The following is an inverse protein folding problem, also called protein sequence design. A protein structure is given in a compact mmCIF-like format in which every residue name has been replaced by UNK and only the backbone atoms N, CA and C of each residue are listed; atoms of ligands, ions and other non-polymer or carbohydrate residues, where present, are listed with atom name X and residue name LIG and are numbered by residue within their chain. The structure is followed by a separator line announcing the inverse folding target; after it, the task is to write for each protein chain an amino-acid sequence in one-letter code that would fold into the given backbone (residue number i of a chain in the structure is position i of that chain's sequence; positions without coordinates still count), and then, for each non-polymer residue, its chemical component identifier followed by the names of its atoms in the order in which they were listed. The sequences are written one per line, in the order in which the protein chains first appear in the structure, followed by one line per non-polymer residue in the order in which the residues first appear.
data_IF_337388406883
#
_entry.id   IF_337388406883
#
_cell.length_a   1.000
_cell.length_b   1.000
_cell.length_c   1.000
_cell.angle_alpha   90.00
_cell.angle_beta   90.00
_cell.angle_gamma   90.00
#
_symmetry.space_group_name_H-M   'P 1'
#
loop_
_entity.id
_entity.type
_entity.pdbx_description
1 polymer ?
#
# COMPACT_ATOMS: atom_id res chain seq x y z
N UNK A 1 -6.90 -14.95 6.44
CA UNK A 1 -6.06 -14.14 5.62
C UNK A 1 -4.95 -13.97 6.51
N UNK A 2 -3.45 -14.24 5.57
CA UNK A 2 -2.45 -14.37 6.30
C UNK A 2 -1.55 -13.18 5.98
N UNK A 3 -0.42 -12.69 6.74
CA UNK A 3 0.19 -11.10 5.99
C UNK A 3 1.62 -11.61 5.84
N UNK A 4 2.36 -11.82 4.99
CA UNK A 4 3.91 -12.30 4.85
C UNK A 4 4.86 -11.32 5.33
N UNK A 5 6.12 -11.96 6.00
CA UNK A 5 6.98 -10.54 6.58
C UNK A 5 7.42 -9.52 5.61
N UNK A 6 7.04 -9.50 4.28
CA UNK A 6 7.45 -8.55 3.59
C UNK A 6 6.69 -7.77 3.47
N UNK A 7 4.89 -8.31 3.25
CA UNK A 7 4.04 -7.51 3.54
C UNK A 7 3.98 -6.75 4.73
N UNK A 8 4.37 -7.35 5.82
CA UNK A 8 4.40 -6.51 7.59
C UNK A 8 5.26 -5.32 7.48
N UNK A 9 6.44 -5.74 6.56
CA UNK A 9 7.55 -4.12 6.85
C UNK A 9 7.07 -3.40 6.00
N UNK A 10 6.34 -3.63 4.44
CA UNK A 10 5.57 -2.55 3.20
C UNK A 10 4.76 -1.91 4.43
N UNK A 11 3.94 -2.73 5.39
CA UNK A 11 2.92 -1.99 6.26
C UNK A 11 3.46 -1.02 6.52
N UNK A 12 4.18 -1.51 7.64
CA UNK A 12 4.98 -0.52 8.55
C UNK A 12 5.45 0.24 8.18
N UNK A 13 6.39 0.40 7.36
CA UNK A 13 6.92 1.88 6.14
C UNK A 13 6.40 2.82 5.40
N UNK A 14 5.32 2.53 5.03
CA UNK A 14 4.17 2.86 4.19
C UNK A 14 3.17 3.31 5.42
N UNK A 15 2.77 3.05 6.50
CA UNK A 15 1.81 3.43 7.68
C UNK A 15 0.95 2.94 6.72
N UNK A 16 0.65 1.76 5.78
CA UNK A 16 -0.69 1.27 5.42
C UNK A 16 -1.41 0.52 6.54
N UNK A 17 -2.33 0.34 6.96
CA UNK A 17 -3.33 -0.51 8.12
C UNK A 17 -3.73 -1.63 7.72
N UNK A 18 -4.27 -2.28 8.68
CA UNK A 18 -4.96 -3.45 8.08
C UNK A 18 -6.81 -2.72 7.13
N UNK A 19 -7.20 -1.87 8.25
CA UNK A 19 -8.11 -1.54 7.34
C UNK A 19 -7.96 -1.26 6.18
N UNK A 20 -7.05 -0.39 5.50
CA UNK A 20 -6.50 -0.21 4.19
C UNK A 20 -6.40 -1.43 3.14
N UNK A 21 -6.01 -2.55 3.97
CA UNK A 21 -5.77 -3.53 2.98
C UNK A 21 -7.06 -4.82 2.94
N UNK A 22 -8.35 -4.36 3.95
CA UNK A 22 -9.39 -5.04 3.65
C UNK A 22 -10.04 -3.90 3.21
N UNK A 23 -10.53 -2.59 3.19
CA UNK A 23 -11.27 -1.92 2.13
C UNK A 23 -10.30 -2.43 0.69
N UNK A 24 -9.11 -2.21 0.64
CA UNK A 24 -8.36 -2.65 -0.97
C UNK A 24 -9.05 -4.32 -1.61
N UNK A 25 -8.95 -5.17 -0.33
CA UNK A 25 -9.48 -6.47 -1.32
C UNK A 25 -11.53 -6.18 -1.36
N UNK A 26 -11.57 -6.02 -0.80
CA UNK A 26 -13.08 -5.71 -0.63
C UNK A 26 -13.45 -4.71 -2.09
N UNK A 27 -13.18 -3.90 -1.75
CA UNK A 27 -14.10 -2.50 -2.80
C UNK A 27 -12.54 -2.36 -3.83
N UNK A 28 -11.65 -2.71 -4.03
CA UNK A 28 -10.77 -2.41 -5.10
C UNK A 28 -11.13 -3.50 -6.13
N UNK A 29 -10.42 -2.92 -7.48
CA UNK A 29 -10.58 -3.74 -8.71
C UNK A 29 -9.77 -4.62 -8.48
N UNK A 30 -9.62 -6.33 -9.28
CA UNK A 30 -9.60 -6.91 -9.07
C UNK A 30 -8.40 -7.34 -10.69
N UNK A 31 -7.26 -7.25 -10.58
CA UNK A 31 -6.69 -7.95 -11.90
C UNK A 31 -5.78 -8.88 -11.92
N UNK A 32 -5.84 -9.90 -12.49
CA UNK A 32 -4.68 -11.24 -12.66
C UNK A 32 -3.53 -10.66 -12.92
N UNK A 33 -2.42 -11.28 -12.46
CA UNK A 33 -1.16 -11.26 -12.15
C UNK A 33 -0.40 -12.60 -12.20
N UNK A 34 1.20 -12.36 -12.66
CA UNK A 34 1.90 -13.62 -12.87
C UNK A 34 1.97 -14.78 -11.71
N UNK A 35 1.75 -15.85 -11.89
CA UNK A 35 1.91 -17.13 -10.99
C UNK A 35 0.39 -16.84 -9.73
N UNK A 36 -0.45 -16.53 -10.41
CA UNK A 36 -1.98 -17.25 -9.90
C UNK A 36 -1.85 -16.35 -8.77
N UNK A 37 -1.25 -14.94 -8.75
CA UNK A 37 -1.73 -13.69 -7.62
C UNK A 37 -2.33 -13.07 -8.28
N UNK A 38 -3.54 -12.71 -7.33
CA UNK A 38 -4.76 -11.36 -7.76
C UNK A 38 -3.82 -10.04 -7.23
N UNK A 39 -4.29 -8.98 -7.83
CA UNK A 39 -4.17 -7.48 -7.27
C UNK A 39 -5.43 -6.76 -7.21
N UNK A 40 -5.22 -6.23 -5.92
CA UNK A 40 -6.25 -5.31 -5.77
C UNK A 40 -6.17 -4.16 -5.97
N UNK A 41 -6.52 -3.23 -6.64
CA UNK A 41 -5.88 -1.70 -6.57
C UNK A 41 -7.30 -0.86 -5.96
N UNK A 42 -7.17 0.17 -5.19
CA UNK A 42 -8.22 0.75 -4.22
C UNK A 42 -7.27 2.11 -4.05
N UNK A 43 -7.97 3.34 -4.80
CA UNK A 43 -7.59 4.69 -4.42
C UNK A 43 -5.92 4.62 -4.38
N UNK A 44 -5.36 5.27 -3.46
CA UNK A 44 -3.78 5.11 -3.51
C UNK A 44 -2.67 3.61 -3.34
N UNK A 45 -3.76 2.69 -2.98
CA UNK A 45 -3.06 1.87 -2.43
C UNK A 45 -3.17 0.62 -3.58
N UNK A 46 -2.36 -0.57 -3.75
CA UNK A 46 -2.64 -2.01 -3.95
C UNK A 46 -2.23 -2.63 -3.11
N UNK A 47 -2.67 -4.30 -3.17
CA UNK A 47 -2.72 -5.27 -2.53
C UNK A 47 -2.92 -6.57 -3.44
N UNK A 48 -1.10 -7.08 -2.93
CA UNK A 48 -1.12 -8.81 -3.62
C UNK A 48 -1.44 -9.54 -3.11
N UNK A 49 -2.58 -10.67 -3.25
CA UNK A 49 -3.30 -11.69 -2.89
C UNK A 49 -2.31 -12.81 -3.34
N UNK A 50 -2.34 -14.09 -3.16
CA UNK A 50 -2.03 -15.19 -3.26
C UNK A 50 -3.61 -15.66 -3.12
N UNK A 51 -4.55 -16.09 -3.97
CA UNK A 51 -6.56 -16.36 -3.69
C UNK A 51 -6.30 -17.49 -2.93
N UNK A 52 -6.04 -18.52 -3.64
CA UNK A 52 -5.16 -20.22 -3.27
C UNK A 52 -4.89 -20.12 -1.48
N UNK A 53 -4.46 -19.47 -1.33
CA UNK A 53 -3.74 -20.35 -0.18
C UNK A 53 -4.39 -18.65 1.46
N UNK A 54 -4.98 -17.83 0.40
CA UNK A 54 -5.48 -16.64 1.28
C UNK A 54 -4.40 -15.67 2.14
N UNK A 55 -3.06 -15.43 1.56
CA UNK A 55 -1.45 -15.05 1.32
C UNK A 55 -1.69 -13.39 1.58
N UNK A 56 -1.60 -12.15 2.22
CA UNK A 56 -1.17 -10.94 1.68
C UNK A 56 0.15 -10.81 1.23
N UNK A 57 0.36 -11.16 -0.01
CA UNK A 57 2.06 -10.77 -0.36
C UNK A 57 2.71 -10.16 -0.32
N UNK A 58 2.24 -8.93 -0.81
CA UNK A 58 2.64 -7.37 -0.80
C UNK A 58 1.85 -6.10 -0.75
N UNK A 59 1.83 -5.23 -0.01
CA UNK A 59 1.04 -3.87 0.46
C UNK A 59 1.65 -2.35 -0.21
N UNK A 60 1.30 -1.82 -1.38
CA UNK A 60 2.27 -0.51 -1.67
C UNK A 60 1.24 0.50 -2.25
N UNK A 61 1.85 1.28 -2.84
CA UNK A 61 1.00 2.92 -3.25
C UNK A 61 0.73 2.31 -4.84
N UNK A 62 -0.16 3.11 -5.34
CA UNK A 62 -0.16 3.14 -6.64
C UNK A 62 1.23 3.93 -7.51
N UNK A 63 1.97 3.94 -8.96
CA UNK A 63 3.12 4.70 -9.16
C UNK A 63 2.37 6.11 -9.22
N UNK A 64 1.13 6.75 -9.64
CA UNK A 64 0.81 7.94 -9.67
C UNK A 64 1.14 8.79 -7.80
N UNK A 65 0.68 8.49 -7.42
CA UNK A 65 0.59 8.03 -5.34
C UNK A 65 2.14 8.60 -4.77
N UNK A 66 2.96 6.98 -5.17
CA UNK A 66 4.81 7.33 -5.21
C UNK A 66 5.07 8.33 -6.02
N UNK A 67 4.98 8.91 -6.75
CA UNK A 67 5.22 10.24 -7.91
C UNK A 67 5.08 11.16 -7.14
N UNK A 68 3.73 11.79 -6.20
CA UNK A 68 3.49 13.04 -5.51
C UNK A 68 4.18 12.90 -4.10
N UNK A 69 4.50 11.48 -3.40
CA UNK A 69 5.40 11.73 -2.39
C UNK A 69 6.92 11.58 -2.89
N UNK A 70 7.41 11.20 -3.44
CA UNK A 70 8.40 11.52 -4.36
C UNK A 70 8.65 13.08 -4.32
N UNK A 71 7.97 14.02 -5.19
CA UNK A 71 8.16 15.37 -5.43
C UNK A 71 8.07 16.23 -3.71
N UNK A 72 7.05 16.07 -2.94
CA UNK A 72 6.40 16.07 -1.95
C UNK A 72 7.84 16.34 -0.90
N UNK A 73 8.96 14.87 -0.61
CA UNK A 73 10.17 14.61 -0.61
C UNK A 73 11.12 15.64 -1.14
N UNK A 74 11.15 15.81 -1.84
CA UNK A 74 12.37 16.55 -2.91
C UNK A 74 11.94 17.79 -2.50
N UNK A 75 10.96 18.48 -2.56
CA UNK A 75 10.68 19.85 -2.36
C UNK A 75 10.99 19.99 -0.88
N UNK A 76 10.43 19.18 0.35
CA UNK A 76 11.13 19.23 1.83
C UNK A 76 12.69 19.23 1.87
N UNK A 77 13.05 18.08 1.22
CA UNK A 77 14.36 18.16 1.17
C UNK A 77 14.87 17.03 2.69
N UNK A 78 13.58 16.08 2.48
CA UNK A 78 13.21 14.64 3.49
C UNK A 78 13.47 13.58 2.79
N UNK A 79 13.63 12.44 3.74
CA UNK A 79 13.53 11.36 3.45
C UNK A 79 11.98 10.73 2.85
N UNK A 80 11.96 9.57 1.76
CA UNK A 80 10.86 8.96 1.31
C UNK A 80 10.22 8.78 2.10
N UNK A 81 10.77 7.75 3.20
CA UNK A 81 9.47 7.74 4.44
C UNK A 81 8.82 8.04 4.94
N UNK A 82 10.18 9.51 5.66
CA UNK A 82 9.85 10.71 6.69
C UNK A 82 8.15 11.19 5.66
N UNK A 83 8.76 11.67 4.88
CA UNK A 83 7.05 12.46 3.83
C UNK A 83 6.18 11.06 3.33
N UNK A 84 6.17 10.02 3.76
CA UNK A 84 4.97 9.02 4.00
C UNK A 84 4.57 9.22 5.33
N UNK A 85 5.02 8.93 6.31
CA UNK A 85 4.68 9.67 7.77
C UNK A 85 3.68 10.84 7.65
N UNK A 86 4.60 12.03 7.03
CA UNK A 86 4.12 13.35 7.33
C UNK A 86 3.13 13.25 6.98
N UNK A 87 3.16 12.96 5.42
CA UNK A 87 1.22 12.48 5.36
C UNK A 87 0.44 12.10 5.15
N UNK A 88 0.14 10.88 5.59
CA UNK A 88 -0.22 9.96 6.54
C UNK A 88 -0.72 10.33 8.01
N UNK A 89 0.23 10.65 8.85
CA UNK A 89 -0.62 11.97 10.11
C UNK A 89 -1.17 12.89 9.74
N UNK A 90 -1.07 13.36 8.91
CA UNK A 90 -2.05 14.58 8.89
C UNK A 90 -2.97 14.29 8.64
N UNK A 91 -3.15 13.05 7.65
CA UNK A 91 -5.01 12.50 7.03
C UNK A 91 -5.67 11.76 8.56
N UNK A 92 -5.51 11.97 9.31
CA UNK A 92 -7.08 11.71 10.49
C UNK A 92 -6.90 13.51 11.50
N UNK A 93 -6.58 14.23 10.39
CA UNK A 93 -7.36 15.88 10.61
C UNK A 93 -7.87 16.29 9.43
N UNK A 94 -9.11 15.84 9.50
CA UNK A 94 -10.34 16.14 8.74
C UNK A 94 -11.38 15.62 9.20
#
# INVERSE_FOLDING_TARGET
MTLTNHAKLRMNQRQITLQDVFNCVIKGTPENTKNGLTKYTYQNIYVIINTEKNIVVTTCFIQAYTKQIKKYAKINSIGFYQAVRMLRSCLNAV
#
